data_IF_784739733513
#
_entry.id   IF_784739733513
#
_cell.length_a   1.000
_cell.length_b   1.000
_cell.length_c   1.000
_cell.angle_alpha   90.00
_cell.angle_beta   90.00
_cell.angle_gamma   90.00
#
_symmetry.space_group_name_H-M   'P 1'
#
loop_
_entity.id
_entity.type
_entity.pdbx_description
1 polymer ?
#
# COMPACT_ATOMS: atom_id res chain seq x y z
N UNK A 1 34.16 23.02 -8.58
CA UNK A 1 33.36 23.56 -7.35
C UNK A 1 31.50 24.29 -7.58
N UNK A 2 31.26 25.38 -8.57
CA UNK A 2 29.84 25.98 -8.53
C UNK A 2 29.16 24.45 -9.08
N UNK A 3 29.78 23.36 -9.86
CA UNK A 3 28.66 23.08 -10.76
C UNK A 3 28.70 21.48 -10.09
N UNK A 4 29.61 21.10 -9.18
CA UNK A 4 29.29 20.37 -8.43
C UNK A 4 27.90 20.28 -6.93
N UNK A 5 28.04 22.08 -6.75
CA UNK A 5 27.41 21.98 -5.47
C UNK A 5 26.02 22.36 -6.64
N UNK A 6 25.86 22.40 -7.43
CA UNK A 6 24.63 22.52 -8.65
C UNK A 6 23.89 20.85 -8.86
N UNK A 7 25.11 20.25 -9.27
CA UNK A 7 24.55 18.73 -9.25
C UNK A 7 24.07 18.04 -7.93
N UNK A 8 24.97 18.34 -6.69
CA UNK A 8 24.47 17.77 -5.45
C UNK A 8 22.73 18.17 -4.98
N UNK A 9 22.99 20.01 -5.11
CA UNK A 9 21.62 20.37 -5.14
C UNK A 9 20.54 20.10 -5.74
N UNK A 10 20.45 19.32 -7.21
CA UNK A 10 19.55 19.09 -8.33
C UNK A 10 19.15 18.01 -7.63
N UNK A 11 19.95 17.03 -7.51
CA UNK A 11 20.24 15.45 -6.41
C UNK A 11 19.14 15.33 -6.00
N UNK A 12 19.49 16.26 -4.75
CA UNK A 12 18.38 16.81 -3.53
C UNK A 12 17.46 17.27 -3.88
N UNK A 13 16.97 18.36 -4.66
CA UNK A 13 15.91 18.77 -4.59
C UNK A 13 15.24 17.63 -5.82
N UNK A 14 15.42 16.89 -6.64
CA UNK A 14 15.12 15.59 -7.17
C UNK A 14 14.61 14.13 -6.17
N UNK A 15 15.27 14.10 -4.80
CA UNK A 15 14.81 13.45 -4.11
C UNK A 15 13.87 13.66 -3.57
N UNK A 16 13.56 15.26 -3.10
CA UNK A 16 12.25 15.63 -2.71
C UNK A 16 11.28 15.68 -3.53
N UNK A 17 11.54 15.91 -4.96
CA UNK A 17 10.34 15.24 -6.21
C UNK A 17 9.46 14.48 -6.16
N UNK A 18 10.36 13.17 -5.33
CA UNK A 18 10.09 11.40 -5.44
C UNK A 18 8.83 11.45 -4.55
N UNK A 19 8.36 12.31 -3.21
CA UNK A 19 7.44 12.27 -2.78
C UNK A 19 5.88 12.27 -3.16
N UNK A 20 6.06 11.14 -3.79
CA UNK A 20 4.90 10.82 -4.85
C UNK A 20 3.66 10.12 -3.99
N UNK A 21 2.01 10.94 -3.67
CA UNK A 21 1.14 10.56 -3.22
C UNK A 21 0.90 9.62 -3.69
N UNK A 22 1.04 8.48 -2.84
CA UNK A 22 0.75 7.28 -2.92
C UNK A 22 -0.89 7.17 -3.31
N UNK A 23 -1.23 6.67 -4.49
CA UNK A 23 -2.93 6.43 -5.39
C UNK A 23 -3.09 5.20 -4.32
N UNK A 24 -4.18 4.69 -4.00
CA UNK A 24 -5.00 3.67 -3.38
C UNK A 24 -4.37 2.34 -4.40
N UNK A 25 -4.13 2.65 -5.81
CA UNK A 25 -3.82 1.84 -6.75
C UNK A 25 -2.57 0.62 -5.97
N UNK A 26 -1.59 2.17 -6.33
CA UNK A 26 -0.36 1.96 -5.41
C UNK A 26 0.05 1.09 -4.10
N UNK A 27 -1.31 1.61 -3.04
CA UNK A 27 -1.49 0.90 -1.97
C UNK A 27 -1.94 -0.59 -1.68
N UNK A 28 -2.56 -0.83 -2.78
CA UNK A 28 -3.76 -1.97 -2.81
C UNK A 28 -1.50 -3.36 -3.21
N UNK A 29 -1.40 -2.57 -4.10
CA UNK A 29 -0.11 -3.50 -4.52
C UNK A 29 0.70 -3.56 -4.04
N UNK A 30 1.24 -2.82 -3.40
CA UNK A 30 2.54 -2.76 -2.14
C UNK A 30 2.12 -3.48 -1.20
N UNK A 31 0.56 -3.66 -0.50
CA UNK A 31 0.36 -4.58 0.37
C UNK A 31 0.26 -5.86 -0.26
N UNK A 32 -0.03 -5.95 -1.23
CA UNK A 32 0.16 -7.11 -1.89
C UNK A 32 1.29 -7.85 -2.44
N UNK A 33 2.34 -6.75 -2.31
CA UNK A 33 3.56 -7.28 -2.46
C UNK A 33 4.22 -7.81 -1.28
N UNK A 34 3.98 -7.14 -0.57
CA UNK A 34 4.28 -7.35 0.67
C UNK A 34 4.11 -8.72 1.74
N UNK A 35 2.93 -9.25 0.79
CA UNK A 35 2.10 -10.48 1.72
C UNK A 35 2.72 -11.66 0.54
N UNK A 36 3.57 -11.51 -0.63
CA UNK A 36 4.16 -12.13 -1.47
C UNK A 36 3.14 -13.38 -1.61
N UNK A 37 2.08 -12.48 -1.94
CA UNK A 37 0.91 -12.64 -2.85
C UNK A 37 1.02 -12.63 -4.17
N UNK A 38 0.33 -13.84 -4.82
CA UNK A 38 0.19 -13.05 -6.43
C UNK A 38 -1.44 -12.47 -6.97
N UNK A 39 -2.08 -11.81 -7.73
CA UNK A 39 -3.38 -11.42 -8.01
C UNK A 39 -4.29 -12.35 -7.67
N UNK A 40 -4.16 -13.15 -7.86
CA UNK A 40 -5.56 -14.88 -7.90
C UNK A 40 -5.09 -15.16 -6.19
N UNK A 41 -4.59 -14.78 -5.67
CA UNK A 41 -4.26 -15.30 -4.15
C UNK A 41 -5.15 -14.22 -3.62
N UNK A 42 -4.67 -13.17 -3.54
CA UNK A 42 -5.29 -11.84 -3.03
C UNK A 42 -6.55 -11.39 -2.98
N UNK A 43 -6.64 -11.49 -4.63
CA UNK A 43 -8.12 -11.30 -5.14
C UNK A 43 -9.22 -12.48 -3.99
N UNK A 44 -8.97 -13.52 -4.19
CA UNK A 44 -9.59 -14.75 -4.06
C UNK A 44 -9.78 -14.12 -2.21
N UNK A 45 -8.65 -13.80 -1.75
CA UNK A 45 -9.09 -13.55 -0.24
C UNK A 45 -9.66 -12.59 0.47
N UNK A 46 -9.80 -11.28 -0.41
CA UNK A 46 -10.76 -10.64 -0.33
C UNK A 46 -12.49 -10.85 -1.21
N UNK A 47 -12.56 -11.60 -2.07
CA UNK A 47 -13.79 -11.99 -2.42
C UNK A 47 -14.06 -11.53 -4.14
N UNK A 48 -13.03 -10.90 -4.21
CA UNK A 48 -13.38 -10.36 -5.86
C UNK A 48 -12.97 -10.85 -7.28
N UNK A 49 -13.08 -10.32 -8.33
CA UNK A 49 -12.17 -11.25 -8.94
C UNK A 49 -10.84 -10.93 -9.40
N UNK A 50 -9.96 -11.71 -10.12
CA UNK A 50 -8.81 -11.56 -10.47
C UNK A 50 -8.57 -10.10 -11.13
N UNK A 51 -9.21 -10.45 -11.99
CA UNK A 51 -9.51 -8.91 -13.42
C UNK A 51 -10.02 -7.60 -12.45
N UNK A 52 -10.86 -7.91 -11.95
CA UNK A 52 -11.28 -6.63 -10.97
C UNK A 52 -9.96 -5.95 -10.01
N UNK A 53 -9.18 -6.58 -9.58
CA UNK A 53 -7.93 -6.60 -8.58
C UNK A 53 -6.81 -6.13 -9.54
N UNK A 54 -6.71 -6.41 -10.99
CA UNK A 54 -5.84 -5.96 -12.04
C UNK A 54 -6.08 -4.52 -12.04
N UNK A 55 -7.53 -4.05 -12.79
CA UNK A 55 -8.25 -3.02 -12.84
C UNK A 55 -8.15 -2.03 -11.80
N UNK A 56 -8.08 -2.29 -10.09
CA UNK A 56 -7.61 -1.30 -9.26
C UNK A 56 -6.45 -0.88 -8.70
N UNK A 57 -5.07 -1.99 -9.37
CA UNK A 57 -3.77 -1.78 -9.27
C UNK A 57 -3.19 -0.84 -10.23
N UNK A 58 -4.42 -1.02 -11.50
CA UNK A 58 -3.62 -0.05 -12.67
C UNK A 58 -4.46 1.35 -12.98
N UNK A 59 -5.13 1.36 -11.72
CA UNK A 59 -6.22 2.75 -11.48
C UNK A 59 -7.24 3.34 -12.67
N UNK A 60 -7.44 2.07 -13.22
CA UNK A 60 -8.61 2.05 -13.75
C UNK A 60 -10.43 2.07 -13.44
N UNK A 61 -10.12 1.48 -12.63
CA UNK A 61 -11.61 1.20 -11.79
C UNK A 61 -10.92 1.56 -10.04
N UNK A 62 -11.90 2.61 -9.11
CA UNK A 62 -11.59 2.61 -8.31
C UNK A 62 -12.27 1.98 -7.34
N UNK A 63 -11.82 1.40 -6.25
CA UNK A 63 -12.46 0.31 -5.14
C UNK A 63 -14.21 0.75 -4.46
N UNK A 64 -14.81 0.25 -4.48
CA UNK A 64 -15.76 0.80 -3.22
C UNK A 64 -15.15 0.72 -1.66
N UNK A 65 -15.82 1.36 -1.36
CA UNK A 65 -15.64 1.80 0.18
C UNK A 65 -15.61 -0.22 1.21
N UNK A 66 -16.59 -0.76 0.42
CA UNK A 66 -16.88 -2.20 1.13
C UNK A 66 -15.71 -2.64 1.11
N UNK A 67 -15.02 -3.05 -0.51
CA UNK A 67 -13.53 -3.45 -0.82
C UNK A 67 -12.31 -3.19 -0.02
N UNK A 68 -12.30 -1.72 0.35
CA UNK A 68 -11.43 -1.10 1.45
C UNK A 68 -11.76 -1.34 2.81
N UNK A 69 -12.54 -1.82 3.16
CA UNK A 69 -12.88 -1.95 4.45
C UNK A 69 -12.21 -3.24 4.70
N UNK A 70 -12.38 -4.18 3.90
CA UNK A 70 -12.40 -5.85 3.59
C UNK A 70 -11.09 -5.94 3.58
N UNK A 71 -10.29 -5.03 2.63
CA UNK A 71 -8.86 -5.15 2.70
C UNK A 71 -8.65 -4.57 4.04
N UNK A 72 -8.79 -3.94 4.85
CA UNK A 72 -8.56 -3.32 5.93
C UNK A 72 -8.74 -4.10 7.19
N UNK A 73 -9.42 -4.89 7.22
CA UNK A 73 -9.67 -5.76 8.42
C UNK A 73 -9.28 -7.33 8.17
N UNK A 74 -9.02 -7.58 6.58
CA UNK A 74 -8.05 -8.70 6.09
C UNK A 74 -7.20 -8.74 6.69
N UNK A 75 -6.31 -8.00 6.24
CA UNK A 75 -4.63 -7.42 6.41
C UNK A 75 -4.35 -6.87 7.37
N UNK A 76 -4.96 -6.36 8.66
CA UNK A 76 -4.89 -5.50 9.45
C UNK A 76 -3.98 -4.35 9.31
N UNK A 77 -4.92 -3.35 8.28
CA UNK A 77 -4.34 -1.95 7.54
C UNK A 77 -5.21 -0.86 7.99
N UNK A 78 -4.28 0.31 8.05
CA UNK A 78 -5.41 0.98 8.30
C UNK A 78 -5.83 2.17 7.26
N UNK A 79 -7.17 2.30 7.66
CA UNK A 79 -7.37 3.24 6.13
C UNK A 79 -6.98 3.88 5.65
N UNK A 80 -6.58 5.07 6.58
CA UNK A 80 -5.51 6.50 6.25
C UNK A 80 -4.04 5.80 5.96
N UNK A 81 -3.32 4.73 6.00
CA UNK A 81 -2.60 4.53 5.09
C UNK A 81 -2.97 3.46 3.61
N UNK A 82 -4.22 3.34 3.40
CA UNK A 82 -4.42 2.62 2.50
C UNK A 82 -4.99 3.60 1.22
N UNK A 83 -5.40 4.98 2.12
CA UNK A 83 -5.70 6.36 1.08
C UNK A 83 -4.68 7.04 0.91
N UNK A 84 -3.18 6.80 1.68
CA UNK A 84 -2.08 7.83 1.51
C UNK A 84 -2.10 8.36 2.58
N UNK A 85 -2.96 8.68 3.66
CA UNK A 85 -3.06 10.06 4.41
C UNK A 85 -2.02 9.95 5.60
N UNK A 86 -1.13 8.51 5.78
CA UNK A 86 -0.73 8.39 6.64
C UNK A 86 0.75 6.78 6.34
N UNK A 87 1.87 7.37 7.35
CA UNK A 87 2.78 6.35 6.65
C UNK A 87 2.68 4.96 7.38
N UNK A 88 1.86 4.74 8.60
CA UNK A 88 1.66 3.75 9.60
C UNK A 88 0.69 2.98 9.27
N UNK A 89 1.25 2.16 8.60
CA UNK A 89 0.56 0.57 7.63
C UNK A 89 -0.40 -0.15 8.48
N UNK A 90 0.06 -0.12 9.95
CA UNK A 90 -0.42 -1.16 11.14
C UNK A 90 -1.43 -0.56 11.96
N UNK A 91 -3.12 -0.52 11.97
CA UNK A 91 -3.84 -0.02 13.27
C UNK A 91 -3.47 -1.01 14.28
N UNK A 92 -2.79 -1.08 15.50
CA UNK A 92 -2.80 -1.50 16.34
C UNK A 92 -3.75 -0.86 17.49
N UNK A 93 -4.82 -1.55 17.48
CA UNK A 93 -5.88 -1.54 18.06
C UNK A 93 -5.96 -2.49 19.96
N UNK A 94 -5.56 -4.04 19.35
CA UNK A 94 -6.40 -5.39 19.79
C UNK A 94 -5.44 -6.34 20.03
N UNK A 95 -5.33 -7.10 20.99
CA UNK A 95 -4.09 -7.86 21.90
C UNK A 95 -4.11 -9.17 20.07
N UNK A 96 -4.98 -9.28 19.26
CA UNK A 96 -5.16 -10.15 17.98
C UNK A 96 -3.49 -9.25 17.07
N UNK A 97 -3.48 -7.98 16.78
CA UNK A 97 -3.33 -7.18 16.18
C UNK A 97 -1.48 -7.58 16.34
N UNK A 98 -1.20 -7.75 17.62
CA UNK A 98 -0.23 -8.26 17.97
C UNK A 98 0.59 -9.32 17.68
N UNK A 99 -0.77 -10.36 17.60
CA UNK A 99 -0.42 -11.57 17.27
C UNK A 99 0.10 -11.74 15.92
N UNK A 100 -0.91 -10.86 15.14
CA UNK A 100 -0.49 -11.19 13.73
C UNK A 100 1.10 -11.13 13.11
N UNK A 101 1.50 -9.00 13.81
CA UNK A 101 2.44 -9.35 13.74
C UNK A 101 3.74 -10.37 13.69
N UNK A 102 3.52 -10.71 14.76
CA UNK A 102 4.59 -12.21 15.09
C UNK A 102 4.45 -13.40 14.17
N UNK A 103 3.56 -13.62 14.14
CA UNK A 103 3.11 -14.39 12.70
C UNK A 103 3.33 -14.28 11.10
N UNK A 104 3.26 -12.94 10.92
CA UNK A 104 3.41 -12.71 9.57
C UNK A 104 4.86 -12.75 9.31
N UNK A 105 5.93 -12.66 10.02
CA UNK A 105 7.37 -13.05 9.66
C UNK A 105 7.72 -14.28 9.51
N UNK A 106 6.82 -15.43 9.69
CA UNK A 106 7.26 -16.94 9.46
C UNK A 106 6.79 -17.60 8.13
#
# INVERSE_FOLDING_TARGET
>A
MIFIICDILIIAFKEVDNMQESSISEKIKELRTDLKMNQKNFSAAIGIRQSTLSSYENGVVTPSNDVLLTIAQKFHVSLDWLFGLSENKVQISTLSDIIWVFIADE
#
